data_IF_013136144801
#
_entry.id   IF_013136144801
#
_cell.length_a   1.000
_cell.length_b   1.000
_cell.length_c   1.000
_cell.angle_alpha   90.00
_cell.angle_beta   90.00
_cell.angle_gamma   90.00
#
_symmetry.space_group_name_H-M   'P 1'
#
loop_
_entity.id
_entity.type
_entity.pdbx_description
1 polymer ?
#
# COMPACT_ATOMS: atom_id res chain seq x y z
N UNK A 1 -12.10 4.12 1.88
CA UNK A 1 -10.28 4.45 1.63
C UNK A 1 -10.49 5.49 0.40
N UNK A 2 -11.34 6.11 -0.37
CA UNK A 2 -11.43 7.82 -0.86
C UNK A 2 -11.07 8.03 -0.16
N UNK A 3 -11.81 8.48 0.60
CA UNK A 3 -11.41 10.09 1.60
C UNK A 3 -9.95 9.92 1.90
N UNK A 4 -9.59 8.92 2.43
CA UNK A 4 -8.31 8.57 2.90
C UNK A 4 -7.34 8.54 2.48
N UNK A 5 -7.49 8.28 0.89
CA UNK A 5 -6.43 8.60 -0.30
C UNK A 5 -6.41 9.72 -0.66
N UNK A 6 -7.91 10.58 -0.91
CA UNK A 6 -7.77 12.19 -0.87
C UNK A 6 -6.66 12.81 0.33
N UNK A 7 -6.92 12.69 1.34
CA UNK A 7 -5.86 13.32 2.32
C UNK A 7 -4.72 12.84 2.21
N UNK A 8 -4.38 11.63 2.07
CA UNK A 8 -3.03 11.29 1.14
C UNK A 8 -2.28 11.59 0.77
N UNK A 9 -3.44 12.09 -1.03
CA UNK A 9 -2.47 12.90 -1.91
C UNK A 9 -2.15 14.11 -1.45
N UNK A 10 -3.14 15.10 -0.69
CA UNK A 10 -2.49 15.82 0.02
C UNK A 10 -1.73 16.29 1.24
N UNK A 11 -0.86 15.52 1.40
CA UNK A 11 -0.10 15.15 2.31
C UNK A 11 1.25 16.16 1.77
N UNK A 12 2.26 16.66 2.24
CA UNK A 12 3.08 17.37 1.82
C UNK A 12 4.16 16.40 1.92
N UNK A 13 4.24 16.11 3.28
CA UNK A 13 4.96 14.79 3.45
C UNK A 13 4.18 13.46 3.89
N UNK A 14 4.28 12.18 3.72
CA UNK A 14 3.88 10.97 3.69
C UNK A 14 4.94 10.08 4.70
N UNK A 15 4.30 9.98 5.91
CA UNK A 15 5.44 9.35 6.71
C UNK A 15 4.88 7.52 6.97
N UNK A 16 5.92 7.28 7.48
CA UNK A 16 5.96 5.26 7.13
C UNK A 16 4.41 4.70 7.76
N UNK A 17 3.63 5.49 8.59
CA UNK A 17 1.99 4.91 9.11
C UNK A 17 1.16 5.36 8.17
N UNK A 18 1.13 6.51 7.42
CA UNK A 18 0.22 7.10 6.44
C UNK A 18 0.39 5.90 5.02
N UNK A 19 1.97 5.70 4.82
CA UNK A 19 2.19 4.51 4.02
C UNK A 19 1.29 3.66 3.96
N UNK A 20 1.81 2.77 5.71
CA UNK A 20 1.35 1.30 5.59
C UNK A 20 -0.32 0.94 5.97
N UNK A 21 -1.12 2.26 6.09
CA UNK A 21 -2.24 2.42 6.08
C UNK A 21 -3.18 2.43 5.16
N UNK A 22 -2.72 3.02 3.72
CA UNK A 22 -2.67 3.24 2.66
C UNK A 22 -2.82 1.64 1.44
N UNK A 23 -1.88 1.31 1.95
CA UNK A 23 -1.67 -0.39 1.13
C UNK A 23 -2.33 -0.62 1.91
N UNK A 24 -2.36 -1.07 3.44
CA UNK A 24 -2.85 -2.04 3.97
C UNK A 24 -4.65 -1.88 3.85
N UNK A 25 -5.17 -0.54 3.52
CA UNK A 25 -6.58 -0.43 3.24
C UNK A 25 -6.93 -0.73 1.83
N UNK A 26 -5.91 -0.57 0.80
CA UNK A 26 -5.86 -1.35 -0.63
C UNK A 26 -6.06 -2.45 -0.83
N UNK A 27 -4.97 -3.16 0.37
CA UNK A 27 -5.54 -4.36 0.08
C UNK A 27 -6.19 -5.25 0.54
N UNK A 28 -6.66 -4.95 1.73
CA UNK A 28 -7.82 -5.34 2.55
C UNK A 28 -9.34 -4.87 1.63
N UNK A 29 -9.60 -4.02 0.93
CA UNK A 29 -10.55 -3.34 -0.01
C UNK A 29 -10.00 -4.71 -1.44
N UNK A 30 -9.74 -5.41 -1.43
CA UNK A 30 -9.39 -6.04 -2.90
C UNK A 30 -8.37 -5.61 -3.75
N UNK A 31 -8.17 -4.11 -3.86
CA UNK A 31 -7.34 -3.23 -4.79
C UNK A 31 -5.63 -3.91 -4.15
N UNK A 32 -5.48 -5.38 -4.72
CA UNK A 32 -4.11 -6.23 -4.64
C UNK A 32 -2.56 -4.93 -5.56
N UNK A 33 -3.38 -4.80 -6.38
CA UNK A 33 -2.28 -4.38 -7.68
C UNK A 33 -2.48 -2.57 -7.16
N UNK A 34 -3.40 -1.71 -6.62
CA UNK A 34 -3.11 -0.48 -6.27
C UNK A 34 -2.26 -0.29 -4.98
N UNK A 35 -2.48 -1.40 -3.95
CA UNK A 35 -1.29 -1.48 -2.55
C UNK A 35 -0.33 -1.89 -2.83
N UNK A 36 0.33 -3.08 -3.36
CA UNK A 36 1.38 -3.02 -4.16
C UNK A 36 1.86 -1.42 -4.95
N UNK A 37 1.51 -0.96 -5.69
CA UNK A 37 1.61 0.33 -6.27
C UNK A 37 2.07 1.51 -5.33
N UNK A 38 1.48 1.42 -4.28
CA UNK A 38 1.42 2.50 -2.92
C UNK A 38 2.72 1.65 -2.32
N UNK A 39 2.88 0.62 -2.13
CA UNK A 39 4.33 0.26 -1.51
C UNK A 39 5.39 0.27 -2.49
N UNK A 40 5.61 0.28 -3.72
CA UNK A 40 6.21 0.60 -4.74
C UNK A 40 6.53 2.50 -5.00
N UNK A 41 5.81 2.91 -4.62
CA UNK A 41 5.79 4.45 -4.36
C UNK A 41 6.59 5.31 -3.57
N UNK A 42 6.08 4.16 -2.28
CA UNK A 42 6.85 4.33 -0.46
C UNK A 42 8.38 4.24 -0.49
N UNK A 43 8.93 3.22 -1.30
CA UNK A 43 9.76 2.64 -1.46
C UNK A 43 10.97 3.52 -2.62
N UNK A 44 10.38 3.99 -3.27
CA UNK A 44 10.90 5.22 -4.85
C UNK A 44 11.14 6.85 -3.79
N UNK A 45 10.10 7.09 -2.58
CA UNK A 45 10.32 7.89 -1.95
C UNK A 45 10.60 8.29 -0.87
N UNK A 46 11.65 7.41 -0.48
CA UNK A 46 12.40 7.18 0.51
C UNK A 46 12.21 6.43 1.82
N UNK A 47 10.72 6.34 1.88
CA UNK A 47 10.23 5.83 3.28
C UNK A 47 10.51 4.40 3.13
N UNK A 48 10.99 3.83 4.43
CA UNK A 48 11.29 2.31 4.39
C UNK A 48 9.93 1.29 5.20
N UNK A 49 9.84 0.64 4.85
CA UNK A 49 8.60 -0.04 5.01
C UNK A 49 8.62 -0.96 6.13
N UNK A 50 7.92 -1.05 6.96
CA UNK A 50 7.62 -1.57 8.48
C UNK A 50 7.21 -2.65 8.25
N UNK A 51 7.57 -3.37 9.47
CA UNK A 51 6.81 -5.06 9.01
C UNK A 51 5.30 -5.24 9.03
N UNK A 52 4.90 -4.49 9.42
CA UNK A 52 3.19 -4.16 9.25
C UNK A 52 2.90 -4.12 7.82
N UNK A 53 3.66 -3.12 6.89
CA UNK A 53 3.84 -2.99 5.67
C UNK A 53 4.15 -4.00 4.63
N UNK A 54 4.94 -4.87 5.46
CA UNK A 54 5.40 -5.77 4.32
C UNK A 54 4.22 -7.40 4.72
N UNK A 55 3.89 -7.17 6.04
CA UNK A 55 2.82 -7.97 6.46
C UNK A 55 1.57 -8.07 5.39
N UNK A 56 1.18 -6.74 4.94
CA UNK A 56 -0.05 -6.66 4.27
C UNK A 56 0.18 -6.30 2.90
N UNK A 57 1.00 -6.58 2.50
CA UNK A 57 1.29 -6.70 1.49
C UNK A 57 1.41 -8.38 0.62
N UNK A 58 1.92 -9.09 1.36
CA UNK A 58 1.86 -10.07 1.48
C UNK A 58 0.50 -11.40 0.48
N UNK A 59 -0.62 -10.73 1.19
CA UNK A 59 -2.08 -11.31 0.45
C UNK A 59 -2.05 -10.65 -0.70
N UNK A 60 -1.45 -9.41 -1.11
CA UNK A 60 -1.64 -9.17 -2.84
C UNK A 60 -1.35 -9.67 -3.67
N UNK A 61 0.70 -9.75 -2.91
CA UNK A 61 1.24 -10.62 -3.63
C UNK A 61 0.82 -12.43 -3.93
N UNK A 62 0.29 -13.17 -3.29
CA UNK A 62 -0.43 -14.03 -3.45
C UNK A 62 -1.45 -14.59 -4.57
N UNK A 63 -2.50 -13.47 -3.96
CA UNK A 63 -3.69 -13.09 -4.71
C UNK A 63 -3.74 -12.85 -6.47
N UNK A 64 -2.54 -11.92 -6.63
CA UNK A 64 -1.64 -11.42 -8.12
C UNK A 64 -1.70 -12.66 -8.86
N UNK A 65 -0.61 -13.77 -8.04
CA UNK A 65 0.21 -14.98 -8.53
C UNK A 65 -0.67 -15.36 -8.63
N UNK A 66 -2.08 -15.84 -8.08
CA UNK A 66 -2.40 -17.04 -8.29
C UNK A 66 -3.84 -16.58 -9.14
N UNK A 67 -3.98 -15.81 -9.61
CA UNK A 67 -4.48 -14.84 -11.08
C UNK A 67 -3.46 -15.27 -12.46
N UNK A 68 -2.21 -15.38 -12.30
CA UNK A 68 -1.47 -16.07 -13.12
C UNK A 68 -1.40 -17.25 -13.62
N UNK A 69 -2.11 -18.48 -13.23
CA UNK A 69 -2.41 -19.51 -13.66
C UNK A 69 -3.46 -19.90 -14.51
#
# INVERSE_FOLDING_TARGET
LENARHVFEKMSKRDTVAWSAMISGSVQNGDCEGGLRLFREMQLSGVQPDPVTIASVMPACARLGALQQ
#
